data_IF_295233225014
#
_entry.id   IF_295233225014
#
_cell.length_a   1.000
_cell.length_b   1.000
_cell.length_c   1.000
_cell.angle_alpha   90.00
_cell.angle_beta   90.00
_cell.angle_gamma   90.00
#
_symmetry.space_group_name_H-M   'P 1'
#
loop_
_entity.id
_entity.type
_entity.pdbx_description
1 polymer ?
#
# COMPACT_ATOMS: atom_id res chain seq x y z
N UNK A 1 1.49 -8.49 -18.00
CA UNK A 1 1.69 -7.34 -17.40
C UNK A 1 0.67 -6.00 -18.19
N UNK A 2 0.00 -5.39 -17.36
CA UNK A 2 -0.88 -4.50 -17.65
C UNK A 2 -0.23 -3.16 -18.66
N UNK A 3 -1.27 -2.25 -19.17
CA UNK A 3 -0.31 -1.11 -19.95
C UNK A 3 -0.36 0.24 -19.24
N UNK A 4 -1.55 0.04 -17.80
CA UNK A 4 -1.63 0.47 -16.75
C UNK A 4 -0.23 0.95 -15.92
N UNK A 5 0.30 -0.46 -15.42
CA UNK A 5 0.86 -0.69 -14.54
C UNK A 5 2.50 -0.47 -15.54
N UNK A 6 2.50 -0.78 -16.41
CA UNK A 6 3.59 0.20 -16.97
C UNK A 6 4.43 1.87 -17.34
N UNK A 7 3.14 2.08 -17.44
CA UNK A 7 2.69 3.65 -17.37
C UNK A 7 3.26 4.10 -15.75
N UNK A 8 2.49 3.57 -14.73
CA UNK A 8 2.93 3.73 -13.43
C UNK A 8 4.48 3.41 -12.92
N UNK A 9 4.84 2.50 -13.70
CA UNK A 9 6.39 2.17 -12.82
C UNK A 9 7.27 2.46 -13.97
N UNK A 10 7.10 2.88 -15.55
CA UNK A 10 8.45 3.86 -16.42
C UNK A 10 8.47 5.13 -16.08
N UNK A 11 9.35 5.65 -17.16
CA UNK A 11 9.45 7.48 -16.82
C UNK A 11 8.04 8.30 -17.22
N UNK A 12 7.73 8.91 -17.08
CA UNK A 12 6.58 10.28 -16.99
C UNK A 12 5.78 9.75 -18.44
N UNK A 13 6.60 9.93 -19.60
CA UNK A 13 6.68 9.97 -20.62
C UNK A 13 7.08 8.39 -21.74
N UNK A 14 6.47 7.63 -22.20
CA UNK A 14 6.97 6.67 -22.70
C UNK A 14 6.21 6.44 -24.21
N UNK A 15 7.27 5.33 -24.64
CA UNK A 15 7.06 5.33 -26.20
C UNK A 15 5.93 4.07 -26.67
N UNK A 16 5.47 4.41 -27.32
CA UNK A 16 4.38 3.16 -28.03
C UNK A 16 4.60 1.85 -28.61
N UNK A 17 6.04 1.98 -28.70
CA UNK A 17 7.16 0.34 -29.34
C UNK A 17 7.14 0.17 -28.28
N UNK A 18 7.68 0.67 -27.04
CA UNK A 18 8.34 0.43 -26.03
C UNK A 18 7.62 -0.05 -24.94
N UNK A 19 6.33 0.02 -24.99
CA UNK A 19 5.21 -0.64 -24.31
C UNK A 19 4.35 -1.83 -24.72
N UNK A 20 4.58 -1.51 -26.01
CA UNK A 20 4.19 -2.87 -26.67
C UNK A 20 4.98 -3.67 -26.58
N UNK A 21 6.36 -3.34 -26.82
CA UNK A 21 7.44 -4.87 -26.29
C UNK A 21 7.24 -5.23 -25.11
N UNK A 22 7.10 -4.38 -24.27
CA UNK A 22 6.88 -4.93 -22.85
C UNK A 22 5.67 -5.58 -22.08
N UNK A 23 4.39 -5.16 -22.79
CA UNK A 23 3.44 -6.16 -22.49
C UNK A 23 3.09 -7.23 -23.60
N UNK A 24 4.44 -7.20 -24.23
CA UNK A 24 3.81 -8.36 -25.00
C UNK A 24 3.10 -8.26 -26.09
N UNK A 25 2.32 -6.78 -26.17
CA UNK A 25 1.13 -6.75 -27.53
C UNK A 25 2.03 -6.24 -29.04
N UNK A 26 1.43 -6.52 -30.10
CA UNK A 26 1.29 -5.79 -31.12
C UNK A 26 1.43 -4.75 -31.08
N UNK A 27 2.42 -3.43 -31.61
CA UNK A 27 2.12 -2.35 -31.79
C UNK A 27 0.46 -1.80 -32.41
N UNK A 28 0.24 -2.36 -32.87
CA UNK A 28 -1.83 -1.67 -33.53
C UNK A 28 -2.73 -2.22 -32.28
N UNK A 29 -2.00 -3.54 -31.70
CA UNK A 29 -3.18 -3.72 -30.57
C UNK A 29 -2.59 -2.35 -29.02
N UNK A 30 -1.64 -2.90 -28.58
CA UNK A 30 -1.09 -1.55 -28.08
C UNK A 30 -1.81 0.02 -28.64
N UNK A 31 -1.77 0.37 -29.37
CA UNK A 31 -2.14 1.83 -29.74
C UNK A 31 -3.81 1.46 -29.67
N UNK A 32 -4.68 1.00 -30.47
CA UNK A 32 -6.29 0.64 -29.97
C UNK A 32 -6.18 0.77 -28.35
N UNK A 33 -6.03 -0.33 -27.67
CA UNK A 33 -6.28 0.18 -26.00
C UNK A 33 -5.38 1.21 -25.48
N UNK A 34 -4.43 2.26 -25.86
CA UNK A 34 -4.23 3.45 -25.28
C UNK A 34 -4.93 4.41 -25.58
N UNK A 35 -5.27 4.31 -26.99
CA UNK A 35 -6.30 5.66 -27.54
C UNK A 35 -7.33 5.55 -26.68
N UNK A 36 -7.95 3.75 -26.99
CA UNK A 36 -9.64 3.74 -25.61
C UNK A 36 -9.17 4.61 -24.03
N UNK A 37 -7.86 4.41 -23.60
CA UNK A 37 -7.69 4.84 -22.44
C UNK A 37 -7.50 6.63 -21.99
N UNK A 38 -7.07 6.85 -23.49
CA UNK A 38 -6.82 8.26 -23.68
C UNK A 38 -8.19 8.86 -23.47
N UNK A 39 -8.84 8.27 -24.79
CA UNK A 39 -10.74 8.68 -24.93
C UNK A 39 -11.80 8.67 -23.09
N UNK A 40 -10.64 7.91 -22.36
CA UNK A 40 -11.18 7.74 -20.90
C UNK A 40 -10.10 8.82 -19.60
N UNK A 41 -9.50 9.61 -20.61
CA UNK A 41 -8.66 11.02 -19.37
C UNK A 41 -7.21 9.56 -18.46
N UNK A 42 -7.87 8.17 -18.87
CA UNK A 42 -7.03 7.39 -18.05
C UNK A 42 -5.28 7.70 -18.94
N UNK A 43 -5.60 7.86 -19.72
CA UNK A 43 -3.84 8.07 -20.23
C UNK A 43 -3.78 9.23 -20.91
N UNK A 44 -2.54 9.96 -20.93
CA UNK A 44 -2.70 10.84 -21.80
C UNK A 44 -1.37 11.21 -23.07
N UNK A 45 -1.57 11.12 -24.30
CA UNK A 45 -1.08 11.78 -24.99
C UNK A 45 -0.13 12.37 -25.66
N UNK A 46 1.37 13.03 -25.11
CA UNK A 46 2.12 14.31 -25.38
C UNK A 46 1.63 14.68 -26.99
N UNK A 47 0.86 15.79 -27.74
CA UNK A 47 0.94 16.11 -28.63
C UNK A 47 2.22 16.54 -29.60
N UNK A 48 3.71 16.73 -29.11
CA UNK A 48 4.66 16.81 -29.29
C UNK A 48 5.89 15.87 -30.24
N UNK A 49 5.51 14.57 -28.41
CA UNK A 49 6.35 13.33 -28.86
C UNK A 49 5.67 12.55 -29.11
N UNK A 50 4.34 12.58 -29.07
CA UNK A 50 3.04 10.91 -29.18
C UNK A 50 3.73 10.07 -28.07
N UNK A 51 4.54 10.33 -27.47
CA UNK A 51 4.54 9.41 -25.82
C UNK A 51 3.05 9.40 -24.99
N UNK A 52 3.09 8.61 -24.34
CA UNK A 52 2.14 8.21 -23.23
C UNK A 52 2.56 8.75 -22.06
N UNK A 53 1.66 8.59 -21.09
CA UNK A 53 1.91 8.71 -19.39
C UNK A 53 0.43 8.48 -18.96
N UNK A 54 0.31 8.46 -17.48
CA UNK A 54 -0.81 8.12 -16.99
C UNK A 54 -1.64 9.59 -16.75
N UNK A 55 -3.02 9.62 -17.29
CA UNK A 55 -4.02 10.54 -17.29
C UNK A 55 -4.77 11.41 -16.68
N UNK A 56 -4.92 12.42 -16.10
CA UNK A 56 -4.96 13.24 -15.02
C UNK A 56 -6.18 12.54 -13.87
N UNK A 57 -7.40 11.51 -14.34
CA UNK A 57 -8.44 10.76 -14.42
C UNK A 57 -8.32 9.42 -12.96
N UNK A 58 -7.09 8.93 -13.08
CA UNK A 58 -6.17 8.28 -12.10
C UNK A 58 -6.47 8.67 -10.81
N UNK A 59 -6.09 10.34 -10.69
CA UNK A 59 -6.27 11.27 -9.21
C UNK A 59 -7.60 11.24 -9.18
N UNK A 60 -8.39 11.34 -9.70
CA UNK A 60 -9.90 11.72 -9.59
C UNK A 60 -10.81 10.63 -8.85
N UNK A 61 -10.45 9.37 -9.75
CA UNK A 61 -10.85 8.15 -9.52
C UNK A 61 -10.15 7.37 -7.92
N UNK A 62 -8.88 7.57 -8.10
CA UNK A 62 -8.09 7.42 -6.67
C UNK A 62 -8.78 8.18 -5.50
N UNK A 63 -8.95 9.52 -5.68
CA UNK A 63 -9.51 10.27 -4.47
C UNK A 63 -11.22 9.75 -4.30
N UNK A 64 -11.63 9.33 -4.96
CA UNK A 64 -13.52 8.70 -4.88
C UNK A 64 -13.09 7.41 -4.39
N UNK A 65 -12.37 7.08 -4.44
CA UNK A 65 -12.31 5.18 -4.03
C UNK A 65 -11.93 5.25 -2.49
N UNK A 66 -10.49 6.12 -2.41
CA UNK A 66 -10.31 6.64 -0.78
C UNK A 66 -11.15 7.04 -0.14
N UNK A 67 -12.39 7.75 -0.75
CA UNK A 67 -12.97 8.41 0.49
C UNK A 67 -14.56 7.31 0.38
N UNK A 68 -14.67 6.59 -0.59
CA UNK A 68 -15.63 5.42 -0.11
C UNK A 68 -15.16 3.89 0.96
N UNK A 69 -13.75 4.01 1.27
CA UNK A 69 -13.05 2.61 2.46
C UNK A 69 -13.57 3.20 3.74
N UNK A 70 -13.78 2.43 3.96
CA UNK A 70 -14.86 2.38 5.59
C UNK A 70 -14.02 2.51 6.62
N UNK A 71 -12.80 1.88 6.32
CA UNK A 71 -11.35 1.70 6.99
C UNK A 71 -11.07 3.12 7.50
N UNK A 72 -10.74 4.21 6.51
CA UNK A 72 -10.61 5.42 6.86
C UNK A 72 -11.57 5.73 7.81
N UNK A 73 -12.67 6.25 7.58
CA UNK A 73 -13.61 6.87 8.61
C UNK A 73 -13.41 6.51 10.04
N UNK A 74 -13.17 4.51 9.49
CA UNK A 74 -13.46 3.78 11.55
C UNK A 74 -11.80 4.54 11.79
N UNK A 75 -10.96 4.76 11.44
CA UNK A 75 -9.97 4.64 11.92
C UNK A 75 -9.37 6.32 12.37
N UNK A 76 -10.27 7.53 11.70
CA UNK A 76 -9.98 8.42 11.97
C UNK A 76 -10.13 9.58 13.29
N UNK A 77 -10.96 8.72 14.23
CA UNK A 77 -11.14 9.44 15.37
C UNK A 77 -9.91 8.80 16.55
N UNK A 78 -9.26 7.53 16.10
CA UNK A 78 -7.71 7.37 16.82
C UNK A 78 -6.61 8.05 16.04
N UNK A 79 -6.21 8.29 15.09
CA UNK A 79 -5.25 8.93 14.62
C UNK A 79 -4.21 9.84 14.83
N UNK A 80 -5.05 10.90 15.63
CA UNK A 80 -4.57 12.09 15.96
C UNK A 80 -3.59 11.59 17.75
N UNK A 81 -4.69 11.00 18.44
CA UNK A 81 -4.53 10.56 19.95
C UNK A 81 -3.43 9.78 19.74
N UNK A 82 -2.95 8.97 18.58
CA UNK A 82 -1.85 8.27 18.54
C UNK A 82 -0.48 8.97 17.90
N UNK A 83 -0.82 9.38 17.30
CA UNK A 83 0.21 10.24 16.77
C UNK A 83 0.68 10.98 18.20
N UNK A 84 -0.02 12.12 18.63
CA UNK A 84 -0.03 12.63 19.97
C UNK A 84 0.77 11.38 21.10
N UNK A 85 0.54 10.72 21.44
CA UNK A 85 0.72 9.98 22.34
C UNK A 85 2.06 8.98 22.24
N UNK A 86 2.08 8.76 21.16
CA UNK A 86 3.51 8.34 21.09
C UNK A 86 4.25 8.93 20.10
N UNK A 87 4.48 10.14 19.85
CA UNK A 87 5.10 10.94 19.12
C UNK A 87 5.51 11.09 18.03
N UNK A 88 4.93 10.19 17.17
CA UNK A 88 5.60 9.39 16.04
C UNK A 88 4.73 9.57 15.02
N UNK A 89 4.88 9.18 13.81
CA UNK A 89 4.38 9.11 12.70
C UNK A 89 3.43 8.02 12.42
N UNK A 90 2.26 7.75 11.99
CA UNK A 90 1.19 7.40 11.78
C UNK A 90 0.56 7.00 10.78
N UNK A 91 0.74 5.98 9.90
CA UNK A 91 -0.01 5.09 8.70
C UNK A 91 -1.34 4.61 8.81
N UNK A 92 -2.04 4.89 7.49
CA UNK A 92 -2.79 3.66 7.33
C UNK A 92 -2.67 3.06 6.18
N UNK A 93 -2.24 1.79 5.84
CA UNK A 93 -1.99 0.79 4.89
C UNK A 93 -2.96 -0.25 4.44
N UNK A 94 -3.06 -0.56 2.96
CA UNK A 94 -3.90 -1.18 2.52
C UNK A 94 -3.07 -2.46 1.40
N UNK A 95 -3.33 -3.34 1.14
CA UNK A 95 -2.72 -4.41 0.17
C UNK A 95 -3.60 -4.42 -1.06
N UNK A 96 -2.41 -3.86 -1.71
CA UNK A 96 -3.22 -4.50 -3.61
C UNK A 96 -2.10 -4.93 -4.29
N UNK A 97 -3.21 -5.84 -4.59
CA UNK A 97 -2.40 -7.14 -5.23
C UNK A 97 -1.15 -7.40 -4.72
N UNK A 98 0.13 -7.42 -5.42
CA UNK A 98 1.35 -7.83 -4.80
C UNK A 98 2.21 -6.03 -3.68
N UNK A 99 1.86 -5.28 -3.97
CA UNK A 99 2.20 -3.26 -3.10
C UNK A 99 1.08 -3.35 -1.64
N UNK A 100 1.70 -2.84 -1.03
CA UNK A 100 1.35 -1.86 -0.28
C UNK A 100 0.95 -0.62 -0.40
N UNK A 101 -0.52 0.31 -0.52
CA UNK A 101 -0.54 1.17 -0.69
C UNK A 101 -0.85 1.89 0.58
N UNK A 102 -0.19 2.90 0.86
CA UNK A 102 -0.30 3.86 2.44
C UNK A 102 -1.79 4.80 2.09
N UNK A 103 -2.95 5.28 2.59
CA UNK A 103 -4.11 5.40 2.08
C UNK A 103 -3.84 6.90 2.97
N UNK A 104 -3.80 6.90 4.05
CA UNK A 104 -3.92 7.77 4.69
C UNK A 104 -2.20 7.95 5.94
N UNK A 105 -2.34 9.28 6.97
CA UNK A 105 -1.12 9.37 7.55
C UNK A 105 -1.53 10.49 8.10
N UNK A 106 -0.99 10.59 9.48
CA UNK A 106 -0.74 11.80 10.51
C UNK A 106 0.64 12.17 11.07
N UNK A 107 1.46 13.12 10.16
CA UNK A 107 3.06 13.07 10.64
C UNK A 107 3.57 13.90 11.82
N UNK A 108 4.29 13.24 12.21
CA UNK A 108 5.11 13.64 14.19
C UNK A 108 4.88 15.54 13.82
N UNK A 109 4.99 15.85 15.10
CA UNK A 109 5.05 17.85 15.21
C UNK A 109 6.12 17.90 14.45
N UNK A 110 7.79 17.04 14.70
CA UNK A 110 8.93 17.84 14.35
C UNK A 110 9.32 17.04 13.48
N UNK A 111 8.67 16.36 12.17
CA UNK A 111 8.88 15.49 11.02
C UNK A 111 9.32 16.41 10.01
N UNK A 112 9.75 17.63 9.58
CA UNK A 112 10.04 18.59 9.30
C UNK A 112 9.12 18.76 7.67
N UNK A 113 9.09 19.96 6.92
CA UNK A 113 7.91 19.93 6.56
C UNK A 113 7.54 19.52 5.09
N UNK A 114 8.11 17.98 4.70
CA UNK A 114 7.43 17.13 3.86
C UNK A 114 8.53 15.86 4.08
N UNK A 115 7.79 14.71 3.62
CA UNK A 115 8.12 13.68 3.30
C UNK A 115 7.91 12.33 3.03
N UNK A 116 6.88 12.07 1.99
CA UNK A 116 6.66 10.80 1.32
C UNK A 116 5.20 10.98 0.72
N UNK A 117 4.77 11.60 -0.40
CA UNK A 117 3.41 11.79 -1.11
C UNK A 117 2.40 10.56 -1.53
N UNK A 118 3.10 9.41 -1.43
CA UNK A 118 2.42 8.01 -2.04
C UNK A 118 3.55 6.98 -2.15
N UNK A 119 3.45 6.26 -1.02
CA UNK A 119 4.55 4.78 -0.95
C UNK A 119 3.66 3.81 -1.34
N UNK A 120 3.51 3.49 -2.61
CA UNK A 120 3.36 2.06 -3.15
C UNK A 120 4.57 1.30 -3.02
N UNK A 121 4.25 0.61 -2.16
CA UNK A 121 5.89 -0.44 -2.30
C UNK A 121 5.45 -2.14 -2.23
N UNK A 122 6.44 -2.77 -2.49
CA UNK A 122 6.37 -3.93 -2.53
C UNK A 122 6.03 -5.00 -1.42
N UNK A 123 5.25 -5.32 -1.37
CA UNK A 123 4.16 -5.78 0.13
C UNK A 123 5.48 -6.40 1.52
N UNK A 124 6.00 -7.28 0.80
CA UNK A 124 6.85 -7.77 1.29
C UNK A 124 8.49 -7.20 2.21
N UNK A 125 8.81 -5.91 1.57
CA UNK A 125 9.46 -5.02 1.99
C UNK A 125 9.00 -4.25 3.31
N UNK A 126 8.25 -4.41 3.51
CA UNK A 126 7.42 -3.57 5.18
C UNK A 126 6.66 -4.40 5.79
N UNK A 127 6.46 -3.71 7.06
CA UNK A 127 5.58 -4.61 8.02
C UNK A 127 3.99 -4.99 7.64
N UNK A 128 3.62 -3.89 7.42
CA UNK A 128 2.63 -3.30 7.07
C UNK A 128 2.57 -4.74 6.02
N UNK A 129 2.87 -4.64 4.99
CA UNK A 129 2.81 -5.80 4.40
C UNK A 129 2.83 -6.58 4.36
N UNK A 130 3.99 -7.41 4.68
CA UNK A 130 3.88 -8.47 5.17
C UNK A 130 3.13 -9.41 6.79
N UNK A 131 2.46 -8.27 7.03
CA UNK A 131 1.56 -8.97 8.18
C UNK A 131 -0.04 -9.03 7.54
N UNK A 132 -0.09 -8.48 6.33
CA UNK A 132 -1.55 -8.46 5.20
C UNK A 132 -1.16 -9.33 4.40
N UNK A 133 -0.02 -9.76 3.83
CA UNK A 133 0.12 -10.40 2.37
C UNK A 133 0.08 -11.96 3.22
N UNK A 134 0.43 -12.63 4.36
CA UNK A 134 0.64 -13.47 5.11
C UNK A 134 -0.93 -13.83 5.22
N UNK A 135 -2.04 -12.94 5.64
CA UNK A 135 -3.21 -12.87 6.15
C UNK A 135 -3.94 -13.10 4.96
N UNK A 136 -3.43 -12.72 3.71
CA UNK A 136 -4.17 -12.99 2.48
C UNK A 136 -4.29 -14.25 1.62
N UNK A 137 -5.55 -14.49 0.59
CA UNK A 137 -6.03 -15.82 -0.37
C UNK A 137 -4.40 -16.14 -1.19
N UNK A 138 -4.58 -17.16 -0.86
CA UNK A 138 -2.93 -18.08 -1.19
C UNK A 138 -2.69 -17.12 -3.07
N UNK A 139 -3.45 -16.64 -3.91
CA UNK A 139 -3.16 -15.94 -5.39
C UNK A 139 -2.51 -14.98 -4.70
N UNK A 140 -2.66 -14.16 -4.09
CA UNK A 140 -2.28 -12.75 -3.34
C UNK A 140 -1.20 -12.87 -2.61
N UNK A 141 -1.10 -13.98 -2.06
CA UNK A 141 0.61 -14.25 -1.70
C UNK A 141 1.52 -15.02 -2.34
N UNK A 142 1.22 -15.77 -3.55
CA UNK A 142 1.77 -16.33 -4.30
C UNK A 142 2.73 -14.71 -5.49
N UNK A 143 1.88 -13.84 -5.64
CA UNK A 143 1.96 -13.02 -6.28
C UNK A 143 3.13 -11.70 -5.64
N UNK A 144 2.74 -11.59 -4.36
CA UNK A 144 3.81 -10.98 -3.29
C UNK A 144 5.15 -11.70 -3.40
N UNK A 145 5.21 -13.19 -3.12
CA UNK A 145 6.04 -13.81 -2.73
C UNK A 145 7.18 -13.41 -4.67
N UNK A 146 6.22 -13.77 -5.54
CA UNK A 146 7.35 -13.53 -7.36
C UNK A 146 7.49 -11.98 -7.59
N UNK A 147 7.48 -11.07 -6.76
CA UNK A 147 7.34 -9.53 -6.46
C UNK A 147 8.46 -9.41 -5.20
N UNK A 148 9.10 -10.23 -4.90
CA UNK A 148 9.67 -9.99 -4.01
C UNK A 148 11.13 -10.72 -4.11
N UNK A 149 12.02 -10.19 -4.59
CA UNK A 149 13.30 -10.44 -4.87
C UNK A 149 14.17 -11.04 -3.48
N UNK A 150 14.21 -10.49 -2.07
CA UNK A 150 14.73 -10.83 -1.66
C UNK A 150 14.30 -12.16 -0.40
N UNK A 151 13.11 -13.07 -0.92
CA UNK A 151 12.76 -13.85 -0.21
C UNK A 151 13.26 -15.32 -1.08
N UNK A 152 14.13 -15.32 -1.67
CA UNK A 152 14.57 -16.59 -2.35
C UNK A 152 15.80 -17.41 -1.92
N UNK A 153 15.92 -16.96 -0.53
CA UNK A 153 16.58 -17.71 0.29
C UNK A 153 15.73 -18.57 1.44
N UNK A 154 14.73 -17.84 1.19
CA UNK A 154 13.98 -18.11 2.84
C UNK A 154 12.70 -19.10 2.73
N UNK A 155 12.47 -19.82 3.15
CA UNK A 155 10.92 -20.53 3.17
C UNK A 155 9.77 -19.59 3.15
N UNK A 156 9.11 -19.65 2.51
CA UNK A 156 8.24 -18.26 2.27
C UNK A 156 6.99 -19.27 2.97
N UNK A 157 6.83 -20.06 3.07
CA UNK A 157 5.07 -20.81 3.52
C UNK A 157 5.67 -21.03 5.37
N UNK A 158 7.37 -20.98 5.44
CA UNK A 158 7.39 -20.87 7.47
C UNK A 158 6.95 -19.33 7.94
N UNK A 159 7.29 -18.35 6.74
CA UNK A 159 7.01 -16.86 7.46
C UNK A 159 5.84 -16.48 7.15
N UNK A 160 4.72 -17.03 6.04
CA UNK A 160 3.56 -17.21 5.75
C UNK A 160 2.55 -16.95 7.38
N UNK A 161 3.34 -18.49 7.82
CA UNK A 161 2.72 -19.05 9.01
C UNK A 161 3.42 -18.23 10.49
N UNK A 162 4.73 -17.36 10.55
CA UNK A 162 4.84 -17.00 10.90
C UNK A 162 4.65 -15.69 11.16
N UNK A 163 4.37 -14.88 10.53
CA UNK A 163 3.66 -13.49 9.82
C UNK A 163 2.32 -13.61 10.39
N UNK A 164 1.46 -14.01 10.19
CA UNK A 164 0.21 -14.71 10.44
C UNK A 164 -0.37 -14.69 11.72
N UNK A 165 0.60 -15.18 12.61
CA UNK A 165 0.33 -15.41 14.00
C UNK A 165 0.56 -14.18 14.96
N UNK A 166 2.09 -13.49 14.29
CA UNK A 166 2.41 -12.26 14.99
C UNK A 166 1.65 -11.23 15.22
N UNK A 167 1.22 -10.93 16.50
CA UNK A 167 0.42 -8.98 16.80
C UNK A 167 0.70 -8.43 16.22
N UNK A 168 1.92 -7.86 15.75
CA UNK A 168 2.74 -7.06 15.12
C UNK A 168 4.07 -7.35 15.06
N UNK A 169 4.51 -6.63 13.18
CA UNK A 169 5.89 -7.00 12.98
C UNK A 169 6.59 -5.43 13.07
N UNK A 170 7.58 -5.58 12.67
CA UNK A 170 9.02 -4.45 12.56
C UNK A 170 9.69 -5.31 11.32
N UNK A 171 9.75 -4.19 10.56
CA UNK A 171 10.44 -4.01 9.13
C UNK A 171 10.94 -2.63 8.91
N UNK A 172 12.66 -2.39 9.32
CA UNK A 172 13.17 -1.27 9.12
C UNK A 172 12.60 -0.42 10.11
N UNK A 173 12.49 0.98 9.89
CA UNK A 173 12.29 2.20 11.22
C UNK A 173 10.24 1.67 10.94
N UNK A 174 9.20 0.95 10.48
CA UNK A 174 8.66 0.49 10.97
C UNK A 174 7.91 -0.23 11.60
N UNK A 175 6.82 -0.19 12.23
CA UNK A 175 6.10 -1.07 13.23
C UNK A 175 4.43 -1.28 12.71
N UNK A 176 3.92 -2.65 12.56
CA UNK A 176 2.90 -2.47 11.94
C UNK A 176 1.78 -3.42 12.75
N UNK A 177 1.11 -3.28 12.86
CA UNK A 177 -0.19 -4.39 13.27
C UNK A 177 -1.44 -4.17 12.37
N UNK A 178 -2.20 -5.22 11.84
CA UNK A 178 -3.56 -5.46 11.41
C UNK A 178 -5.12 -5.08 11.86
N UNK A 179 -5.62 -3.87 11.38
CA UNK A 179 -6.83 -4.54 11.67
C UNK A 179 -8.08 -5.27 10.95
N UNK A 180 -8.98 -5.79 11.82
CA UNK A 180 -9.56 -6.37 11.02
C UNK A 180 -10.77 -6.01 11.65
N UNK A 181 -11.40 -6.10 10.01
CA UNK A 181 -13.66 -5.93 10.22
C UNK A 181 -13.94 -7.13 11.30
N UNK A 182 -16.09 -6.77 11.56
CA UNK A 182 -15.60 -7.68 12.31
C UNK A 182 -16.22 -9.38 11.91
N UNK A 183 -16.05 -9.74 10.49
CA UNK A 183 -15.34 -10.85 10.57
C UNK A 183 -14.39 -11.51 10.49
N UNK A 184 -13.68 -10.58 11.28
CA UNK A 184 -12.24 -11.10 11.60
C UNK A 184 -11.52 -10.96 10.16
N UNK A 185 -11.70 -10.12 9.20
CA UNK A 185 -11.03 -10.14 7.75
C UNK A 185 -10.05 -9.56 7.94
N UNK A 186 -8.88 -9.34 7.38
CA UNK A 186 -7.80 -8.59 7.39
C UNK A 186 -8.28 -7.30 6.24
N UNK A 187 -8.64 -5.92 6.50
CA UNK A 187 -9.11 -5.00 6.01
C UNK A 187 -8.10 -4.03 5.68
N UNK A 188 -6.78 -3.71 6.86
CA UNK A 188 -5.73 -3.08 6.62
C UNK A 188 -4.54 -2.89 7.34
N UNK A 189 -3.78 -1.93 7.41
CA UNK A 189 -2.51 -2.30 8.26
C UNK A 189 -2.73 -1.03 9.09
N UNK A 190 -2.10 -0.53 10.43
CA UNK A 190 -1.67 0.44 11.39
C UNK A 190 -0.81 0.26 11.39
N UNK A 191 0.12 1.26 11.14
CA UNK A 191 1.92 1.74 10.92
C UNK A 191 2.00 2.60 11.88
N UNK A 192 3.15 2.99 12.95
CA UNK A 192 4.19 3.90 13.02
C UNK A 192 5.22 3.92 12.54
N UNK A 193 6.06 5.41 12.88
CA UNK A 193 7.38 4.72 12.52
C UNK A 193 8.31 4.64 13.65
N UNK A 194 9.26 3.82 13.90
CA UNK A 194 9.44 2.91 15.25
C UNK A 194 11.60 4.46 15.54
N UNK A 195 11.29 5.04 16.81
CA UNK A 195 12.29 6.14 16.63
C UNK A 195 13.71 5.45 16.27
N UNK A 196 15.08 5.84 16.28
CA UNK A 196 15.96 5.34 15.92
C UNK A 196 16.55 4.75 17.29
N UNK A 197 17.10 3.29 17.60
CA UNK A 197 17.35 3.36 18.92
C UNK A 197 16.57 3.18 19.71
N UNK A 198 15.29 2.81 19.16
CA UNK A 198 14.24 2.50 20.36
C UNK A 198 14.41 1.17 20.94
N UNK A 199 13.89 0.78 22.04
CA UNK A 199 14.54 -0.60 22.60
C UNK A 199 12.74 -1.18 22.69
N UNK A 200 13.08 -2.73 23.01
CA UNK A 200 12.12 -3.93 22.71
C UNK A 200 10.82 -3.35 23.47
N UNK A 201 10.87 -2.82 25.07
CA UNK A 201 10.08 -2.25 25.68
C UNK A 201 9.22 -0.79 24.87
N UNK A 202 9.63 0.08 23.97
CA UNK A 202 9.52 1.36 23.43
C UNK A 202 8.69 0.81 22.30
N UNK A 203 8.87 -0.60 21.27
CA UNK A 203 8.39 -1.28 20.16
C UNK A 203 7.06 -1.64 21.06
N UNK A 204 7.09 -2.37 21.90
CA UNK A 204 6.16 -3.28 22.51
C UNK A 204 5.35 -1.72 23.26
N UNK A 205 5.15 -0.85 23.84
CA UNK A 205 4.35 0.10 23.94
C UNK A 205 3.31 0.83 22.54
N UNK A 206 5.21 1.29 21.77
CA UNK A 206 3.75 1.39 19.95
C UNK A 206 2.56 0.24 20.15
N UNK A 207 3.43 -0.80 19.30
CA UNK A 207 2.64 -1.65 19.21
C UNK A 207 1.30 -2.15 20.01
N UNK A 208 1.17 -2.10 21.51
CA UNK A 208 0.29 -1.89 22.46
C UNK A 208 -1.17 -1.01 21.87
N UNK A 209 -0.55 0.12 21.59
CA UNK A 209 -1.60 1.34 21.17
C UNK A 209 -1.95 1.25 20.11
N UNK A 210 -0.92 0.68 18.88
CA UNK A 210 -1.84 0.40 17.75
C UNK A 210 -2.54 -0.72 17.69
N UNK A 211 -2.70 -2.13 18.36
CA UNK A 211 -3.21 -2.87 18.24
C UNK A 211 -4.87 -2.43 19.25
N UNK A 212 -4.98 -1.72 20.09
CA UNK A 212 -6.17 -0.91 20.59
C UNK A 212 -6.86 -0.25 19.85
N UNK A 213 -6.38 0.78 18.95
CA UNK A 213 -7.24 1.43 18.25
C UNK A 213 -7.39 0.55 17.25
N UNK A 214 -6.67 -0.06 16.14
CA UNK A 214 -6.79 -1.63 15.13
C UNK A 214 -8.27 -1.97 16.20
N UNK A 215 -8.23 -2.73 17.07
CA UNK A 215 -9.35 -3.35 17.79
C UNK A 215 -10.58 -2.30 17.76
N UNK A 216 -10.57 -1.17 18.20
CA UNK A 216 -11.29 -0.27 18.58
C UNK A 216 -12.23 0.38 17.14
N UNK A 217 -11.34 0.34 16.03
CA UNK A 217 -11.75 0.73 14.68
C UNK A 217 -12.31 -0.78 13.88
N UNK A 218 -12.03 -1.79 14.22
CA UNK A 218 -12.37 -3.03 13.54
C UNK A 218 -13.70 -3.29 13.85
N UNK A 219 -14.16 -2.85 14.95
CA UNK A 219 -15.41 -3.52 15.65
C UNK A 219 -16.41 -2.18 14.32
N UNK A 220 -16.33 -1.40 13.98
CA UNK A 220 -17.30 -0.52 13.93
C UNK A 220 -17.32 -0.79 12.01
N UNK A 221 -16.38 -1.73 11.47
CA UNK A 221 -16.37 -2.00 10.29
C UNK A 221 -17.50 -3.08 9.55
N UNK A 222 -18.78 -3.21 10.42
CA UNK A 222 -19.45 -4.25 9.99
C UNK A 222 -20.84 -4.07 10.24
N UNK A 223 -21.18 -3.00 10.66
CA UNK A 223 -22.49 -2.52 10.87
C UNK A 223 -23.17 -0.97 9.82
N UNK A 224 -22.23 -1.49 8.45
CA UNK A 224 -22.93 -0.95 7.64
C UNK A 224 -23.74 -1.63 6.09
#
# INVERSE_FOLDING_TARGET
MRLLDLLADGSAYQQLTDLAERSGLSVPTAHRLLRSLVLADLVEQDPRSSRYSLGPEVTRLSQRYLGRLPILGALSPYLVSLRDTLQTTIHVAVLVRESVVYVDRIDASDGGPYRDSHRVTDALSTAAGRMLAARAGDEVWKQCVASHAGLVDEDPDRLRAEWSRAAHLTSGDEIAVVVHDAGETPVAALSATVPPGADAARVEVIATHLSRAASAAGRTLGHG
#
